data_IF_386163361680
#
_entry.id   IF_386163361680
#
_cell.length_a   1.000
_cell.length_b   1.000
_cell.length_c   1.000
_cell.angle_alpha   90.00
_cell.angle_beta   90.00
_cell.angle_gamma   90.00
#
_symmetry.space_group_name_H-M   'P 1'
#
loop_
_entity.id
_entity.type
_entity.pdbx_description
1 polymer ?
#
# COMPACT_ATOMS: atom_id res chain seq x y z
N UNK A 1 -32.04 69.26 -44.81
CA UNK A 1 -30.90 68.71 -43.96
C UNK A 1 -31.62 68.97 -42.53
N UNK A 2 -32.70 67.43 -41.96
CA UNK A 2 -33.42 67.60 -41.08
C UNK A 2 -32.30 67.39 -39.77
N UNK A 3 -32.47 68.50 -38.57
CA UNK A 3 -31.94 68.53 -37.60
C UNK A 3 -32.41 67.69 -36.58
N UNK A 4 -31.59 66.46 -36.26
CA UNK A 4 -31.59 65.53 -35.35
C UNK A 4 -32.26 66.32 -33.83
N UNK A 5 -32.95 66.30 -33.41
CA UNK A 5 -33.25 66.44 -31.88
C UNK A 5 -32.92 65.49 -30.78
N UNK A 6 -31.72 65.70 -30.27
CA UNK A 6 -31.57 64.73 -29.32
C UNK A 6 -32.28 65.23 -27.91
N UNK A 7 -33.13 64.05 -27.89
CA UNK A 7 -33.92 64.13 -26.63
C UNK A 7 -33.03 63.71 -25.33
N UNK A 8 -32.93 64.07 -24.56
CA UNK A 8 -32.57 63.68 -23.28
C UNK A 8 -33.46 62.59 -22.64
N UNK A 9 -32.29 61.21 -22.28
CA UNK A 9 -32.71 60.01 -22.22
C UNK A 9 -33.67 60.56 -20.89
N UNK A 10 -35.07 59.07 -20.71
CA UNK A 10 -35.58 59.72 -19.61
C UNK A 10 -34.81 58.61 -18.55
N UNK A 11 -35.18 58.92 -16.96
CA UNK A 11 -34.34 58.25 -15.63
C UNK A 11 -34.68 57.13 -16.12
N UNK A 12 -35.78 56.44 -16.47
CA UNK A 12 -36.35 55.26 -16.62
C UNK A 12 -35.32 53.96 -17.66
N UNK A 13 -34.84 54.80 -18.34
CA UNK A 13 -34.15 54.32 -19.50
C UNK A 13 -32.87 53.94 -19.18
N UNK A 14 -31.84 54.77 -18.31
CA UNK A 14 -30.55 55.14 -17.01
C UNK A 14 -30.98 53.85 -16.74
N UNK A 15 -31.80 53.75 -15.59
CA UNK A 15 -31.99 52.50 -14.90
C UNK A 15 -31.93 51.57 -15.65
N UNK A 16 -32.80 51.17 -16.35
CA UNK A 16 -32.94 49.83 -17.10
C UNK A 16 -31.46 49.38 -18.02
N UNK A 17 -30.48 50.86 -18.47
CA UNK A 17 -29.25 50.44 -19.18
C UNK A 17 -27.95 49.80 -17.67
N UNK A 18 -28.50 50.51 -16.67
CA UNK A 18 -27.09 50.10 -15.42
C UNK A 18 -27.77 48.78 -14.72
N UNK A 19 -29.47 48.66 -15.16
CA UNK A 19 -29.26 46.87 -14.66
C UNK A 19 -28.99 46.39 -15.28
N UNK A 20 -29.28 46.40 -16.55
CA UNK A 20 -28.65 45.22 -17.67
C UNK A 20 -27.18 45.00 -17.77
N UNK A 21 -26.45 46.34 -17.47
CA UNK A 21 -24.71 46.16 -17.36
C UNK A 21 -24.83 45.50 -16.43
N UNK A 22 -25.48 45.44 -15.12
CA UNK A 22 -24.89 44.90 -13.95
C UNK A 22 -25.31 43.32 -13.96
N UNK A 23 -26.59 42.99 -14.60
CA UNK A 23 -26.84 41.87 -14.87
C UNK A 23 -26.02 40.83 -16.12
N UNK A 24 -25.20 41.61 -16.79
CA UNK A 24 -24.35 41.00 -17.85
C UNK A 24 -23.01 40.95 -17.27
N UNK A 25 -22.55 42.18 -16.20
CA UNK A 25 -21.27 41.69 -15.40
C UNK A 25 -21.36 40.48 -14.66
N UNK A 26 -22.69 40.28 -14.07
CA UNK A 26 -22.69 39.31 -12.98
C UNK A 26 -22.98 37.57 -13.73
N UNK A 27 -23.17 37.60 -14.87
CA UNK A 27 -22.99 36.26 -15.17
C UNK A 27 -21.82 36.01 -16.03
N UNK A 28 -20.92 36.62 -15.99
CA UNK A 28 -19.08 36.81 -16.83
C UNK A 28 -18.57 36.07 -15.76
N UNK A 29 -18.78 36.37 -14.24
CA UNK A 29 -18.18 35.92 -13.23
C UNK A 29 -18.73 34.43 -12.89
N UNK A 30 -19.66 34.17 -13.43
CA UNK A 30 -19.99 32.75 -12.83
C UNK A 30 -19.46 31.43 -13.65
N UNK A 31 -18.71 32.34 -15.03
CA UNK A 31 -18.14 31.47 -15.90
C UNK A 31 -16.57 31.17 -15.55
N UNK A 32 -15.75 31.59 -14.93
CA UNK A 32 -14.59 31.51 -14.41
C UNK A 32 -14.61 30.77 -14.10
N UNK A 33 -13.65 29.60 -14.71
CA UNK A 33 -12.91 28.36 -14.31
C UNK A 33 -12.49 28.42 -12.44
N UNK A 34 -12.66 27.57 -12.10
CA UNK A 34 -12.47 28.18 -10.29
C UNK A 34 -10.80 27.39 -10.56
N UNK A 35 -10.09 28.60 -10.02
CA UNK A 35 -8.15 28.09 -9.76
C UNK A 35 -8.35 27.36 -8.82
N UNK A 36 -7.74 25.96 -9.01
CA UNK A 36 -7.13 25.16 -7.33
C UNK A 36 -6.79 26.31 -6.60
N UNK A 37 -6.26 27.56 -7.06
CA UNK A 37 -5.20 28.56 -5.99
C UNK A 37 -6.41 29.06 -5.01
N UNK A 38 -7.43 29.28 -5.92
CA UNK A 38 -8.04 30.23 -4.98
C UNK A 38 -9.43 29.58 -4.06
N UNK A 39 -8.67 28.08 -3.94
CA UNK A 39 -9.37 27.50 -3.47
C UNK A 39 -8.87 26.91 -1.61
N UNK A 40 -9.09 27.20 -0.54
CA UNK A 40 -8.47 27.89 0.63
C UNK A 40 -8.21 25.84 0.65
N UNK A 41 -7.06 26.37 1.52
CA UNK A 41 -6.60 24.98 2.14
C UNK A 41 -7.69 24.10 2.83
N UNK A 42 -7.57 22.63 2.74
CA UNK A 42 -9.11 22.15 3.72
C UNK A 42 -9.88 22.48 3.59
N UNK A 43 -10.39 22.91 2.67
CA UNK A 43 -12.11 23.93 2.66
C UNK A 43 -13.35 23.12 2.04
N UNK A 44 -12.88 22.17 1.17
CA UNK A 44 -13.05 20.73 0.55
C UNK A 44 -13.68 19.56 1.19
N UNK A 45 -14.70 19.57 1.83
CA UNK A 45 -14.59 17.79 2.90
C UNK A 45 -14.81 16.88 1.56
N UNK A 46 -14.94 15.62 2.23
CA UNK A 46 -14.79 14.78 1.48
C UNK A 46 -16.06 14.22 0.53
N UNK A 47 -17.39 14.98 1.28
CA UNK A 47 -18.54 14.72 0.71
C UNK A 47 -19.01 15.22 -0.47
N UNK A 48 -18.15 16.25 -0.63
CA UNK A 48 -18.14 16.93 -1.66
C UNK A 48 -17.46 16.27 -3.16
N UNK A 49 -16.75 15.44 -2.51
CA UNK A 49 -15.82 14.84 -3.51
C UNK A 49 -17.08 13.55 -4.41
N UNK A 50 -17.31 13.36 -5.50
CA UNK A 50 -18.04 12.82 -6.51
C UNK A 50 -17.28 11.29 -6.11
N UNK A 51 -18.06 10.30 -5.24
CA UNK A 51 -17.59 8.69 -5.34
C UNK A 51 -16.94 8.49 -6.72
N UNK A 52 -15.37 7.55 -6.36
CA UNK A 52 -14.80 6.67 -7.47
C UNK A 52 -14.66 7.61 -8.84
N UNK A 53 -13.90 9.27 -8.72
CA UNK A 53 -14.13 10.40 -9.75
C UNK A 53 -12.12 10.31 -9.33
N UNK A 54 -11.84 10.47 -8.23
CA UNK A 54 -10.50 10.31 -8.23
C UNK A 54 -9.78 9.26 -8.20
N UNK A 55 -8.37 8.99 -9.61
CA UNK A 55 -7.59 8.19 -9.27
C UNK A 55 -6.57 8.49 -9.18
N UNK A 56 -5.80 7.60 -8.88
CA UNK A 56 -3.95 7.86 -8.94
C UNK A 56 -3.33 8.74 -9.63
N UNK A 57 -4.13 9.00 -10.76
CA UNK A 57 -2.84 10.34 -11.35
C UNK A 57 -3.81 11.93 -10.73
N UNK A 58 -4.74 12.00 -10.39
CA UNK A 58 -5.50 13.04 -9.29
C UNK A 58 -4.59 13.05 -8.06
N UNK A 59 -4.07 11.98 -7.99
CA UNK A 59 -3.69 12.12 -6.12
C UNK A 59 -2.09 11.51 -6.20
N UNK A 60 -1.16 12.71 -5.42
CA UNK A 60 -0.39 12.89 -5.10
C UNK A 60 0.39 11.12 -4.27
N UNK A 61 0.32 9.66 -4.60
CA UNK A 61 0.27 8.68 -3.95
C UNK A 61 1.40 8.33 -3.38
N UNK A 62 2.91 9.54 -2.78
CA UNK A 62 3.44 9.44 -2.03
C UNK A 62 3.07 10.03 -0.64
N UNK A 63 1.92 10.78 -0.68
CA UNK A 63 1.82 11.80 0.23
C UNK A 63 0.60 11.22 1.01
N UNK A 64 -0.18 10.09 0.59
CA UNK A 64 -1.33 9.65 0.97
C UNK A 64 -0.97 8.43 2.36
N UNK A 65 -1.08 8.82 3.00
CA UNK A 65 -0.98 7.88 4.55
C UNK A 65 -1.16 5.71 3.80
N UNK A 66 -0.73 5.07 4.87
CA UNK A 66 -1.11 4.11 4.59
C UNK A 66 -2.15 4.17 4.04
N UNK A 67 -3.32 3.43 3.43
CA UNK A 67 -4.69 3.27 3.49
C UNK A 67 -4.77 1.87 4.15
N UNK A 68 -6.38 1.78 4.76
CA UNK A 68 -6.57 0.43 5.31
C UNK A 68 -6.52 -0.84 4.85
N UNK A 69 -6.95 -0.72 3.16
CA UNK A 69 -6.48 -2.19 2.37
C UNK A 69 -5.18 -2.01 2.37
N UNK A 70 -4.14 -1.27 2.15
CA UNK A 70 -2.93 -1.30 2.17
C UNK A 70 -2.34 -2.12 3.70
N UNK A 71 -2.61 -1.77 4.08
CA UNK A 71 -2.12 -2.13 5.59
C UNK A 71 -2.34 -3.90 6.07
N UNK A 72 -3.25 -4.66 5.13
CA UNK A 72 -3.09 -6.07 4.80
C UNK A 72 -2.00 -6.64 4.00
N UNK A 73 -1.58 -5.72 3.00
CA UNK A 73 -0.26 -5.97 2.17
C UNK A 73 1.06 -5.80 3.17
N UNK A 74 0.95 -5.30 4.42
CA UNK A 74 2.03 -4.77 5.54
C UNK A 74 2.10 -5.81 6.21
N UNK A 75 1.42 -7.04 6.57
CA UNK A 75 0.95 -7.51 7.42
C UNK A 75 1.90 -9.15 6.77
N UNK A 76 2.23 -9.49 5.89
CA UNK A 76 2.89 -10.28 5.20
C UNK A 76 4.15 -10.13 4.97
N UNK A 77 4.62 -11.30 5.98
CA UNK A 77 6.17 -11.36 6.11
C UNK A 77 6.55 -12.77 5.19
N UNK A 78 7.97 -12.58 5.12
CA UNK A 78 8.57 -13.12 4.12
C UNK A 78 9.97 -13.57 4.19
N UNK A 79 10.43 -14.70 4.19
CA UNK A 79 11.80 -15.41 4.71
C UNK A 79 12.46 -16.31 3.11
N UNK A 80 13.48 -15.98 2.69
CA UNK A 80 14.41 -17.04 2.25
C UNK A 80 15.41 -17.05 2.96
N UNK A 81 15.84 -18.45 3.18
CA UNK A 81 16.85 -19.45 3.63
C UNK A 81 17.70 -19.97 3.25
N UNK A 82 18.94 -19.80 2.83
CA UNK A 82 19.75 -21.03 2.35
C UNK A 82 20.16 -21.76 3.67
N UNK A 83 19.67 -23.07 3.48
CA UNK A 83 20.20 -24.53 4.65
C UNK A 83 20.90 -25.29 3.86
N UNK A 84 22.59 -25.19 3.19
CA UNK A 84 23.12 -26.28 2.25
C UNK A 84 23.32 -27.13 3.38
N UNK A 85 23.61 -28.33 3.21
CA UNK A 85 24.06 -29.59 4.21
C UNK A 85 25.35 -29.57 5.28
N UNK A 86 24.97 -29.82 6.22
CA UNK A 86 26.02 -29.79 7.34
C UNK A 86 25.29 -28.75 8.29
N UNK A 87 25.89 -28.99 9.76
CA UNK A 87 25.48 -28.13 11.00
C UNK A 87 25.77 -26.32 10.96
N UNK A 88 24.75 -25.40 11.25
CA UNK A 88 24.92 -24.47 11.81
C UNK A 88 24.99 -23.82 10.05
N UNK A 89 24.67 -24.10 9.23
CA UNK A 89 25.01 -23.44 8.20
C UNK A 89 23.54 -22.64 7.29
N UNK A 90 23.01 -22.43 7.76
CA UNK A 90 21.86 -21.74 7.54
C UNK A 90 21.87 -20.05 7.42
N UNK A 91 21.57 -19.85 6.47
CA UNK A 91 21.92 -17.91 6.28
C UNK A 91 20.93 -17.86 5.80
N UNK A 92 20.26 -16.12 6.28
CA UNK A 92 19.16 -15.57 5.58
C UNK A 92 19.39 -14.89 4.20
N UNK A 93 19.17 -15.25 3.08
CA UNK A 93 19.05 -15.03 1.89
C UNK A 93 18.36 -13.85 1.27
N UNK A 94 17.29 -13.49 2.47
CA UNK A 94 16.26 -12.43 1.75
C UNK A 94 15.04 -12.68 2.52
N UNK A 95 14.58 -11.52 2.30
CA UNK A 95 13.18 -11.22 3.81
C UNK A 95 12.71 -9.71 3.27
N UNK A 96 11.81 -9.43 3.86
CA UNK A 96 11.16 -8.01 3.75
C UNK A 96 11.00 -7.27 4.80
N UNK A 97 12.09 -8.06 6.10
CA UNK A 97 11.81 -7.34 6.93
C UNK A 97 13.18 -7.49 8.09
N UNK A 98 13.08 -6.51 8.62
CA UNK A 98 14.37 -6.08 9.41
C UNK A 98 14.94 -7.17 10.56
N UNK A 99 16.03 -7.23 11.53
CA UNK A 99 15.36 -7.85 12.56
C UNK A 99 15.18 -9.46 12.48
N UNK A 100 15.16 -10.02 11.15
CA UNK A 100 14.84 -11.50 11.39
C UNK A 100 15.99 -12.20 11.59
N UNK A 101 16.25 -13.14 12.39
CA UNK A 101 17.20 -14.19 12.73
C UNK A 101 17.22 -15.74 12.37
N UNK A 102 18.48 -16.30 11.85
CA UNK A 102 17.77 -17.78 11.26
C UNK A 102 18.91 -18.56 12.52
N UNK A 103 18.21 -19.84 13.35
CA UNK A 103 19.48 -20.85 14.03
C UNK A 103 18.66 -22.05 13.79
N UNK A 104 19.92 -22.78 13.23
CA UNK A 104 19.30 -24.27 12.78
C UNK A 104 19.93 -25.09 14.18
N UNK A 105 19.34 -26.01 14.97
CA UNK A 105 19.07 -26.86 15.87
C UNK A 105 18.81 -28.33 15.31
N UNK A 106 19.32 -29.82 15.36
CA UNK A 106 18.84 -30.82 14.98
C UNK A 106 17.89 -30.76 14.16
N UNK A 107 18.14 -30.24 12.63
CA UNK A 107 17.82 -30.69 11.77
C UNK A 107 15.93 -29.86 11.46
N UNK A 108 16.65 -28.83 12.23
CA UNK A 108 15.37 -27.52 11.99
C UNK A 108 16.08 -26.29 12.20
N UNK A 109 15.30 -25.61 11.60
CA UNK A 109 15.58 -24.06 11.41
C UNK A 109 14.76 -23.24 12.41
N UNK A 110 14.97 -22.40 13.46
CA UNK A 110 14.13 -21.29 14.18
C UNK A 110 14.38 -19.97 13.97
N UNK A 111 12.96 -19.61 12.84
CA UNK A 111 13.41 -18.15 12.71
C UNK A 111 12.86 -17.20 13.45
N UNK A 112 13.51 -16.72 13.87
CA UNK A 112 13.40 -15.43 15.05
C UNK A 112 12.37 -14.27 14.32
N UNK A 113 11.70 -13.72 14.42
CA UNK A 113 10.84 -12.15 13.74
C UNK A 113 10.96 -11.27 15.27
N UNK A 114 11.25 -10.29 15.11
CA UNK A 114 11.64 -9.17 15.97
C UNK A 114 10.01 -8.78 16.50
N UNK A 115 9.01 -9.49 16.08
CA UNK A 115 7.34 -9.44 16.70
C UNK A 115 7.31 -10.63 17.20
N UNK A 116 5.78 -10.49 17.43
CA UNK A 116 5.04 -11.64 17.96
C UNK A 116 4.07 -12.28 16.62
N UNK A 117 4.73 -13.57 16.66
CA UNK A 117 3.80 -14.05 15.57
C UNK A 117 3.34 -15.61 15.72
N UNK A 118 2.86 -15.70 17.18
CA UNK A 118 2.03 -16.88 17.46
C UNK A 118 0.73 -16.96 17.03
N UNK A 119 0.11 -15.64 16.89
CA UNK A 119 -1.12 -15.77 16.11
C UNK A 119 -1.98 -15.70 14.86
N UNK A 120 -0.32 -15.66 13.86
CA UNK A 120 0.13 -15.33 12.45
C UNK A 120 0.23 -17.08 11.58
N UNK A 121 -0.55 -16.95 10.34
CA UNK A 121 -1.08 -18.02 9.29
C UNK A 121 0.66 -18.28 9.00
N UNK A 122 0.92 -19.57 8.84
CA UNK A 122 2.12 -19.30 8.25
C UNK A 122 2.45 -20.76 6.84
N UNK A 123 3.10 -20.50 6.45
CA UNK A 123 3.32 -21.63 5.39
C UNK A 123 5.00 -21.17 4.77
N UNK A 124 5.59 -22.61 4.82
CA UNK A 124 6.85 -23.15 4.25
C UNK A 124 7.01 -23.88 3.26
N UNK A 125 7.57 -23.46 2.47
CA UNK A 125 8.12 -24.56 0.94
C UNK A 125 9.48 -24.33 1.03
N UNK A 126 9.90 -25.72 0.42
CA UNK A 126 11.17 -26.51 0.17
C UNK A 126 11.51 -25.46 -1.36
N UNK A 127 12.84 -24.73 -1.14
CA UNK A 127 13.22 -24.29 -2.19
C UNK A 127 14.70 -24.95 -2.60
N UNK A 128 15.02 -24.32 -4.17
CA UNK A 128 16.50 -24.76 -3.78
C UNK A 128 17.09 -23.66 -4.90
N UNK A 129 17.63 -22.81 -4.02
CA UNK A 129 17.89 -21.09 -4.26
C UNK A 129 19.56 -21.01 -4.79
N UNK A 130 20.47 -22.32 -4.55
CA UNK A 130 21.57 -22.59 -5.26
C UNK A 130 21.38 -22.55 -6.79
N UNK A 131 20.81 -23.92 -6.58
CA UNK A 131 21.06 -24.80 -7.82
C UNK A 131 19.67 -25.25 -8.82
N UNK A 132 18.54 -24.42 -8.50
CA UNK A 132 17.46 -24.13 -9.44
C UNK A 132 16.59 -25.57 -9.13
N UNK A 133 16.84 -26.58 -9.14
CA UNK A 133 16.41 -27.79 -8.93
C UNK A 133 15.82 -28.37 -7.80
N UNK A 134 14.53 -27.86 -7.26
CA UNK A 134 13.99 -28.48 -5.76
C UNK A 134 13.64 -30.04 -5.83
N UNK A 135 14.52 -30.38 -5.00
CA UNK A 135 14.46 -32.08 -4.39
C UNK A 135 13.49 -32.27 -4.25
N UNK A 136 12.61 -33.76 -4.29
CA UNK A 136 11.28 -34.22 -3.98
C UNK A 136 11.63 -34.21 -2.54
N UNK A 137 9.99 -33.36 -2.03
CA UNK A 137 9.94 -33.47 -0.71
C UNK A 137 8.81 -32.21 0.35
N UNK A 138 8.86 -32.01 1.09
CA UNK A 138 8.15 -30.92 1.91
C UNK A 138 8.63 -30.32 2.80
N UNK A 139 8.08 -28.70 3.24
CA UNK A 139 8.53 -28.19 4.56
C UNK A 139 7.36 -28.11 5.39
N UNK A 140 7.65 -28.22 6.74
CA UNK A 140 6.67 -27.98 7.86
C UNK A 140 7.11 -26.60 8.98
N UNK A 141 5.90 -26.19 9.42
CA UNK A 141 6.09 -24.85 10.33
C UNK A 141 5.50 -25.13 11.37
N UNK A 142 6.57 -25.22 12.88
CA UNK A 142 5.32 -25.10 13.71
C UNK A 142 6.27 -24.05 14.74
N UNK A 143 4.91 -23.40 15.73
CA UNK A 143 5.25 -22.42 16.66
C UNK A 143 6.42 -22.87 17.73
N UNK A 144 7.37 -22.29 18.57
CA UNK A 144 8.22 -22.14 19.26
C UNK A 144 7.73 -22.51 20.70
N UNK A 145 7.89 -23.33 21.77
CA UNK A 145 6.80 -23.16 22.60
C UNK A 145 7.96 -22.38 23.51
N UNK A 146 7.38 -21.48 24.43
CA UNK A 146 7.69 -19.90 25.12
C UNK A 146 8.21 -19.17 23.85
N UNK A 147 8.16 -19.06 22.90
CA UNK A 147 9.12 -17.99 22.38
C UNK A 147 8.05 -17.68 21.32
N UNK A 148 7.41 -16.36 21.50
CA UNK A 148 5.77 -15.87 20.87
C UNK A 148 6.45 -15.70 19.19
N UNK A 149 7.79 -15.13 19.21
CA UNK A 149 7.97 -14.42 18.09
C UNK A 149 8.90 -15.63 16.81
N UNK A 150 8.73 -16.98 17.21
CA UNK A 150 9.84 -17.54 16.39
C UNK A 150 9.24 -19.15 16.28
N UNK A 151 9.55 -19.28 14.65
CA UNK A 151 8.52 -20.56 13.89
C UNK A 151 10.00 -21.30 13.52
N UNK A 152 9.49 -22.72 14.07
CA UNK A 152 10.26 -23.82 13.60
C UNK A 152 9.82 -23.76 12.18
N UNK A 153 11.21 -24.56 10.95
CA UNK A 153 10.94 -24.68 9.86
C UNK A 153 11.63 -25.93 9.75
N UNK A 154 11.12 -27.40 9.48
CA UNK A 154 11.76 -28.69 9.00
C UNK A 154 11.65 -28.90 7.96
N UNK A 155 12.56 -29.06 6.66
CA UNK A 155 12.67 -29.37 5.72
C UNK A 155 12.67 -31.07 5.45
N UNK A 156 11.66 -31.69 4.96
CA UNK A 156 11.98 -33.30 4.69
C UNK A 156 12.03 -34.11 3.36
N UNK A 157 12.71 -35.22 2.98
CA UNK A 157 12.43 -35.86 1.96
C UNK A 157 11.20 -36.41 1.69
N UNK A 158 11.15 -37.36 0.51
CA UNK A 158 9.95 -37.73 0.04
C UNK A 158 9.78 -39.32 1.14
N UNK A 159 10.66 -39.91 1.86
CA UNK A 159 10.42 -40.59 2.69
C UNK A 159 10.15 -40.16 4.34
N UNK A 160 10.21 -38.57 4.64
CA UNK A 160 10.05 -38.05 6.12
C UNK A 160 11.22 -37.73 6.81
N UNK A 161 11.98 -38.43 6.39
CA UNK A 161 13.38 -38.06 6.54
C UNK A 161 14.00 -36.52 6.77
N UNK A 162 14.63 -36.21 8.11
CA UNK A 162 14.87 -34.57 7.93
C UNK A 162 16.52 -34.46 7.55
N UNK A 163 15.74 -33.35 6.28
CA UNK A 163 17.02 -33.17 5.68
C UNK A 163 17.49 -31.35 5.89
N UNK A 164 19.06 -31.04 5.69
CA UNK A 164 19.21 -29.74 5.00
C UNK A 164 18.46 -29.20 3.68
N UNK A 165 17.49 -27.94 3.56
CA UNK A 165 17.38 -27.57 2.43
C UNK A 165 16.75 -26.41 2.80
N UNK A 166 17.03 -25.30 1.48
CA UNK A 166 16.65 -24.16 1.04
C UNK A 166 15.43 -24.12 1.50
N UNK A 167 14.35 -23.30 1.98
CA UNK A 167 13.10 -23.09 2.08
C UNK A 167 12.66 -21.44 1.88
N UNK A 168 11.37 -21.31 1.52
CA UNK A 168 10.73 -19.91 1.66
C UNK A 168 9.69 -20.17 2.95
N UNK A 169 9.80 -19.06 3.80
CA UNK A 169 8.67 -19.18 5.12
C UNK A 169 7.73 -17.87 4.45
N UNK A 170 6.73 -18.10 4.41
CA UNK A 170 5.46 -16.77 4.57
C UNK A 170 5.17 -16.81 5.67
N UNK A 171 4.66 -15.60 6.44
CA UNK A 171 3.70 -15.40 7.28
C UNK A 171 2.46 -14.29 7.33
N UNK A 172 1.45 -14.28 7.68
CA UNK A 172 0.37 -13.53 7.17
C UNK A 172 -0.13 -13.38 8.46
N UNK A 173 -0.02 -12.16 8.99
CA UNK A 173 -0.67 -11.65 10.91
C UNK A 173 -1.74 -11.03 10.37
N UNK A 174 -3.04 -10.93 11.03
CA UNK A 174 -4.04 -9.66 11.42
C UNK A 174 -4.02 -8.47 12.03
#
# INVERSE_FOLDING_TARGET
>A
MSKLKWTRPSPALIVSVIALIVALAGTAYAAQRINGGSIVKQSIGGGKLKKNTLTGFQINTSKIGAVPSAKRATNVFWVVANNPAGPNNVTLARTNTSGVTLQESGGAVTVNFPFDVSGCANVAARNNAATGTPGPGFAQTNGVSGSPNALQVRTRDNTGADIDADFHLIVICQ
#
